data_IF_376132692365
#
_entry.id   IF_376132692365
#
_cell.length_a   1.000
_cell.length_b   1.000
_cell.length_c   1.000
_cell.angle_alpha   90.00
_cell.angle_beta   90.00
_cell.angle_gamma   90.00
#
_symmetry.space_group_name_H-M   'P 1'
#
loop_
_entity.id
_entity.type
_entity.pdbx_description
1 polymer ?
#
# COMPACT_ATOMS: atom_id res chain seq x y z
N UNK A 1 13.94 -9.10 43.86
CA UNK A 1 13.65 -8.64 42.32
C UNK A 1 14.19 -9.40 41.09
N UNK A 2 13.51 -10.39 40.21
CA UNK A 2 14.02 -11.04 39.50
C UNK A 2 14.64 -9.65 38.73
N UNK A 3 15.77 -9.83 37.93
CA UNK A 3 16.47 -8.90 36.76
C UNK A 3 15.56 -9.28 35.61
N UNK A 4 14.48 -8.96 35.10
CA UNK A 4 14.27 -9.73 33.70
C UNK A 4 15.16 -9.27 32.51
N UNK A 5 15.91 -10.12 31.88
CA UNK A 5 16.76 -9.93 30.87
C UNK A 5 16.16 -9.51 29.48
N UNK A 6 16.04 -8.13 29.14
CA UNK A 6 15.54 -7.44 27.88
C UNK A 6 16.52 -7.76 26.76
N UNK A 7 16.23 -8.43 25.64
CA UNK A 7 16.99 -8.73 24.26
C UNK A 7 16.50 -7.94 23.51
N UNK A 8 16.96 -7.54 22.46
CA UNK A 8 16.66 -6.92 21.45
C UNK A 8 16.67 -7.35 20.03
N UNK A 9 15.89 -7.19 19.49
CA UNK A 9 15.72 -7.83 18.11
C UNK A 9 17.13 -7.41 16.84
N UNK A 10 17.58 -8.00 16.47
CA UNK A 10 18.33 -7.83 15.27
C UNK A 10 17.84 -7.08 14.33
N UNK A 11 16.29 -7.41 13.94
CA UNK A 11 15.75 -6.87 12.37
C UNK A 11 15.41 -5.14 12.69
N UNK A 12 14.97 -4.97 13.91
CA UNK A 12 13.74 -3.31 14.21
C UNK A 12 14.44 -2.82 15.08
N UNK A 13 15.22 -3.29 16.21
CA UNK A 13 15.78 -3.20 17.16
C UNK A 13 14.73 -2.99 18.59
N UNK A 14 13.52 -3.61 18.38
CA UNK A 14 12.14 -3.69 19.78
C UNK A 14 12.85 -4.55 20.90
N UNK A 15 12.38 -4.23 21.61
CA UNK A 15 12.85 -5.20 22.83
C UNK A 15 12.27 -6.03 23.16
N UNK A 16 12.71 -7.31 23.23
CA UNK A 16 11.93 -8.69 23.67
C UNK A 16 12.03 -9.10 24.33
N UNK A 17 11.02 -9.36 25.83
CA UNK A 17 10.66 -9.80 27.05
C UNK A 17 10.79 -11.88 26.41
N UNK A 18 11.96 -12.29 27.81
CA UNK A 18 11.67 -13.53 27.87
C UNK A 18 10.42 -14.13 27.43
N UNK A 19 9.18 -13.18 28.33
CA UNK A 19 8.37 -13.88 28.24
C UNK A 19 7.65 -14.17 26.37
N UNK A 20 8.06 -13.82 25.55
CA UNK A 20 7.81 -13.80 24.23
C UNK A 20 8.56 -15.19 23.21
N UNK A 21 9.85 -15.08 24.18
CA UNK A 21 10.84 -16.40 23.53
C UNK A 21 9.98 -17.48 24.23
N UNK A 22 9.63 -17.48 25.20
CA UNK A 22 8.64 -18.57 26.19
C UNK A 22 7.61 -18.91 25.42
N UNK A 23 6.99 -18.40 24.99
CA UNK A 23 5.71 -18.39 23.88
C UNK A 23 5.54 -18.72 23.16
N UNK A 24 7.02 -18.64 22.92
CA UNK A 24 7.65 -19.11 20.96
C UNK A 24 7.20 -17.88 19.86
N UNK A 25 6.53 -16.53 20.43
CA UNK A 25 5.83 -15.63 19.77
C UNK A 25 7.70 -15.15 18.99
N UNK A 26 8.59 -15.30 19.75
CA UNK A 26 9.76 -13.90 19.06
C UNK A 26 10.94 -15.54 18.90
N UNK A 27 11.76 -15.29 18.03
CA UNK A 27 12.86 -16.59 18.45
C UNK A 27 13.95 -16.38 17.23
N UNK A 28 14.27 -17.26 16.97
CA UNK A 28 15.79 -17.40 16.22
C UNK A 28 15.47 -17.74 14.75
N UNK A 29 15.73 -16.76 13.44
CA UNK A 29 15.49 -16.77 12.36
C UNK A 29 16.93 -16.76 11.43
N UNK A 30 17.56 -17.54 10.74
CA UNK A 30 18.56 -17.84 10.34
C UNK A 30 19.66 -17.46 11.08
N UNK A 31 20.05 -17.56 12.27
CA UNK A 31 20.76 -17.29 13.84
C UNK A 31 20.64 -15.80 14.42
N UNK A 32 19.35 -14.82 13.62
CA UNK A 32 19.12 -13.70 13.82
C UNK A 32 18.34 -14.08 15.32
N UNK A 33 18.08 -12.97 16.29
CA UNK A 33 17.37 -12.92 17.25
C UNK A 33 15.97 -11.77 16.47
N UNK A 34 14.52 -12.42 15.94
CA UNK A 34 13.49 -11.62 15.88
C UNK A 34 12.13 -11.31 16.80
N UNK A 35 12.10 -10.49 16.74
CA UNK A 35 10.51 -10.11 17.60
C UNK A 35 9.34 -10.45 16.83
N UNK A 36 8.36 -10.82 17.13
CA UNK A 36 7.08 -10.84 17.03
C UNK A 36 6.73 -10.81 15.60
N UNK A 37 6.46 -9.50 15.01
CA UNK A 37 6.64 -8.91 13.71
C UNK A 37 7.47 -9.56 13.14
N UNK A 38 8.84 -8.80 12.93
CA UNK A 38 10.01 -9.64 12.19
C UNK A 38 9.82 -10.85 11.95
N UNK A 39 10.03 -11.79 12.66
CA UNK A 39 9.91 -13.18 13.18
C UNK A 39 8.26 -13.44 11.83
N UNK A 40 7.13 -12.66 12.02
CA UNK A 40 5.97 -13.60 10.95
C UNK A 40 6.58 -12.91 9.94
N UNK A 41 6.60 -11.87 9.62
CA UNK A 41 7.30 -11.19 8.10
C UNK A 41 8.36 -12.43 7.50
N UNK A 42 9.39 -12.39 7.99
CA UNK A 42 10.49 -13.52 7.50
C UNK A 42 10.15 -14.90 7.46
N UNK A 43 8.89 -15.44 8.30
CA UNK A 43 8.86 -16.98 8.45
C UNK A 43 7.90 -17.42 7.74
N UNK A 44 7.38 -17.08 6.22
CA UNK A 44 6.83 -17.16 5.53
C UNK A 44 7.61 -18.39 4.01
N UNK A 45 8.49 -18.64 4.86
CA UNK A 45 9.44 -19.71 3.88
C UNK A 45 9.82 -20.67 4.89
N UNK A 46 10.36 -22.01 3.99
CA UNK A 46 11.02 -23.03 4.49
C UNK A 46 12.57 -22.66 5.02
N UNK A 47 13.14 -22.67 6.49
CA UNK A 47 14.49 -22.06 6.89
C UNK A 47 15.38 -22.65 5.44
N UNK A 48 16.48 -21.82 5.33
CA UNK A 48 17.33 -22.01 4.37
C UNK A 48 18.32 -22.91 4.80
N UNK A 49 18.42 -24.11 4.23
CA UNK A 49 19.65 -25.27 5.19
C UNK A 49 20.99 -24.51 5.40
N UNK A 50 21.69 -24.36 5.83
CA UNK A 50 22.63 -23.72 6.28
C UNK A 50 23.70 -23.92 4.67
N UNK A 51 24.60 -23.02 4.00
CA UNK A 51 25.15 -22.84 3.02
C UNK A 51 26.19 -23.47 3.74
N UNK A 52 26.74 -24.79 2.98
CA UNK A 52 28.91 -24.57 3.03
C UNK A 52 29.25 -23.86 2.23
N UNK A 53 30.29 -23.54 3.21
CA UNK A 53 31.43 -21.86 2.59
C UNK A 53 32.09 -22.35 1.16
N UNK A 54 31.92 -21.40 0.17
CA UNK A 54 31.97 -21.51 -1.12
C UNK A 54 33.43 -21.90 -1.39
N UNK A 55 33.96 -22.38 -2.70
CA UNK A 55 35.34 -22.07 -3.55
C UNK A 55 35.42 -20.79 -4.16
N UNK A 56 36.52 -19.91 -4.76
CA UNK A 56 37.01 -18.98 -5.18
C UNK A 56 37.26 -19.16 -6.79
N UNK A 57 36.51 -18.31 -7.91
CA UNK A 57 37.44 -18.13 -8.90
C UNK A 57 37.57 -18.62 -10.40
N UNK A 58 37.97 -18.07 -11.41
CA UNK A 58 37.32 -17.23 -11.99
C UNK A 58 36.68 -17.48 -13.74
N UNK A 59 36.33 -16.69 -14.21
CA UNK A 59 36.76 -16.01 -15.84
C UNK A 59 35.38 -16.84 -16.74
N UNK A 60 34.05 -15.85 -17.55
CA UNK A 60 34.08 -15.83 -18.70
C UNK A 60 33.22 -14.93 -19.11
N UNK A 61 33.13 -14.08 -19.28
CA UNK A 61 32.57 -12.62 -19.60
C UNK A 61 32.52 -12.84 -21.17
N UNK A 62 31.44 -13.58 -21.43
CA UNK A 62 31.24 -13.76 -23.15
C UNK A 62 30.05 -12.87 -23.47
N UNK A 63 31.08 -11.53 -23.81
CA UNK A 63 30.03 -10.53 -24.72
C UNK A 63 29.08 -10.74 -25.64
N UNK A 64 27.58 -10.85 -25.12
CA UNK A 64 25.98 -10.66 -26.23
C UNK A 64 26.64 -9.50 -27.16
N UNK A 65 26.49 -10.54 -28.29
CA UNK A 65 26.40 -9.08 -29.43
C UNK A 65 24.99 -8.86 -29.54
N UNK A 66 24.67 -7.62 -30.04
CA UNK A 66 23.44 -6.77 -30.19
C UNK A 66 23.29 -7.27 -31.96
N UNK A 67 22.66 -8.17 -32.16
CA UNK A 67 22.29 -7.91 -33.67
C UNK A 67 21.26 -6.62 -33.51
N UNK A 68 21.46 -5.64 -35.00
CA UNK A 68 20.48 -4.78 -34.93
C UNK A 68 19.36 -5.22 -36.41
N UNK A 69 18.56 -5.51 -35.86
CA UNK A 69 17.33 -5.96 -37.21
C UNK A 69 16.40 -5.04 -37.49
N UNK A 70 16.40 -4.28 -38.86
CA UNK A 70 15.62 -3.31 -39.44
C UNK A 70 14.01 -4.31 -39.15
N UNK A 71 12.95 -2.70 -39.64
CA UNK A 71 11.54 -3.46 -39.54
C UNK A 71 11.31 -3.86 -40.35
N UNK A 72 10.30 -4.58 -40.22
CA UNK A 72 9.08 -5.00 -41.13
C UNK A 72 8.12 -4.23 -41.09
N UNK A 73 7.44 -3.50 -42.10
CA UNK A 73 6.52 -2.94 -42.16
C UNK A 73 5.25 -3.77 -42.41
N UNK A 74 4.55 -3.93 -41.00
CA UNK A 74 3.60 -4.98 -40.82
C UNK A 74 2.80 -4.15 -39.94
N UNK A 75 0.83 -3.40 -40.56
CA UNK A 75 0.64 -3.17 -39.77
C UNK A 75 -0.59 -4.13 -39.09
N UNK A 76 -0.29 -3.89 -37.52
CA UNK A 76 -1.09 -4.83 -36.68
C UNK A 76 -1.28 -3.58 -35.80
N UNK A 77 -2.66 -3.16 -35.78
CA UNK A 77 -3.30 -2.43 -34.72
C UNK A 77 -3.00 -2.69 -33.34
N UNK A 78 -2.50 -2.17 -32.87
CA UNK A 78 -1.84 -2.12 -31.28
C UNK A 78 -3.18 -1.81 -30.73
N UNK A 79 -4.28 -3.03 -30.26
CA UNK A 79 -5.11 -2.56 -29.73
C UNK A 79 -4.25 -2.13 -27.99
N UNK A 80 -4.51 -0.72 -27.48
CA UNK A 80 -4.45 -0.12 -26.81
C UNK A 80 -5.64 -1.24 -25.73
N UNK A 81 -4.82 -1.77 -24.78
CA UNK A 81 -5.48 -2.53 -23.45
C UNK A 81 -5.68 -1.34 -22.91
N UNK A 82 -6.89 -0.69 -22.82
CA UNK A 82 -7.13 0.61 -22.29
C UNK A 82 -8.09 -0.75 -21.00
N UNK A 83 -6.64 -1.03 -19.68
CA UNK A 83 -7.00 -2.10 -19.01
C UNK A 83 -5.96 -1.87 -17.93
N UNK A 84 -6.14 -0.12 -17.44
CA UNK A 84 -5.55 0.06 -16.51
C UNK A 84 -7.15 0.10 -16.08
N UNK A 85 -8.05 -0.67 -15.34
CA UNK A 85 -8.93 -1.06 -14.24
C UNK A 85 -7.91 -0.53 -12.85
N UNK A 86 -7.75 0.98 -13.05
CA UNK A 86 -7.64 1.61 -11.86
C UNK A 86 -9.10 1.32 -11.06
N UNK A 87 -8.82 0.26 -10.11
CA UNK A 87 -10.37 0.02 -9.09
C UNK A 87 -9.98 1.41 -7.91
N UNK A 88 -9.56 2.74 -8.45
CA UNK A 88 -10.28 3.63 -8.94
C UNK A 88 -10.89 4.68 -9.89
N UNK A 89 -11.35 3.83 -9.99
CA UNK A 89 -13.17 4.11 -10.75
C UNK A 89 -13.89 4.72 -9.14
N UNK A 90 -14.24 5.65 -9.00
CA UNK A 90 -15.42 5.56 -7.99
C UNK A 90 -16.33 4.57 -8.41
N UNK A 91 -16.57 3.75 -7.91
CA UNK A 91 -17.95 3.05 -8.19
C UNK A 91 -18.93 4.43 -7.82
N UNK A 92 -19.53 4.37 -9.08
CA UNK A 92 -20.24 5.69 -9.46
C UNK A 92 -21.69 5.64 -7.62
N UNK A 93 -21.27 6.14 -6.96
CA UNK A 93 -21.63 6.30 -5.51
C UNK A 93 -23.10 6.98 -6.01
N UNK A 94 -24.15 6.30 -6.30
CA UNK A 94 -25.23 7.04 -6.73
C UNK A 94 -25.63 7.73 -5.62
N UNK A 95 -25.73 8.92 -5.99
CA UNK A 95 -25.79 10.02 -4.80
C UNK A 95 -27.71 9.83 -5.29
N UNK A 96 -27.99 9.79 -6.04
CA UNK A 96 -30.21 9.91 -6.39
C UNK A 96 -30.54 8.68 -5.30
N UNK A 97 -29.36 7.73 -4.51
CA UNK A 97 -29.67 6.78 -3.80
C UNK A 97 -30.50 7.55 -2.40
N UNK A 98 -29.96 8.90 -2.37
CA UNK A 98 -30.37 9.63 -0.86
C UNK A 98 -31.23 10.20 -1.35
N UNK A 99 -32.71 10.62 0.10
CA UNK A 99 -33.74 11.01 -0.25
C UNK A 99 -33.58 12.46 0.41
N UNK A 100 -32.87 12.58 1.48
CA UNK A 100 -32.87 13.91 2.58
C UNK A 100 -32.66 14.69 1.65
N UNK A 101 -33.16 16.16 1.76
CA UNK A 101 -32.95 17.31 0.91
C UNK A 101 -31.39 17.97 1.47
N UNK A 102 -30.72 18.74 0.46
CA UNK A 102 -29.46 19.40 0.51
C UNK A 102 -30.32 20.73 1.84
N UNK A 103 -29.57 20.79 2.44
CA UNK A 103 -29.82 21.97 3.95
C UNK A 103 -28.55 22.89 2.97
N UNK A 104 -28.73 24.61 2.74
CA UNK A 104 -28.09 25.31 2.89
C UNK A 104 -28.04 25.85 4.55
N UNK A 105 -26.73 26.60 4.65
CA UNK A 105 -26.49 27.27 6.23
C UNK A 105 -25.69 25.73 7.17
N UNK A 106 -26.36 26.18 8.28
CA UNK A 106 -26.19 25.17 9.68
C UNK A 106 -26.04 23.76 9.40
N UNK A 107 -25.33 22.29 9.49
CA UNK A 107 -25.00 21.44 9.89
C UNK A 107 -25.16 20.26 8.36
N UNK A 108 -23.92 19.63 8.12
CA UNK A 108 -24.13 18.53 7.49
C UNK A 108 -25.32 17.82 6.94
N UNK A 109 -25.76 17.17 6.09
CA UNK A 109 -26.93 16.15 5.40
C UNK A 109 -26.64 14.71 4.98
N UNK A 110 -25.15 14.99 4.44
CA UNK A 110 -24.63 14.27 3.65
C UNK A 110 -22.79 13.93 3.93
N UNK A 111 -22.68 13.19 3.41
CA UNK A 111 -21.52 12.66 3.34
C UNK A 111 -20.21 11.91 2.06
N UNK A 112 -19.15 12.60 1.65
CA UNK A 112 -18.79 11.45 0.65
C UNK A 112 -17.87 11.61 0.83
N UNK A 113 -17.13 10.12 0.88
CA UNK A 113 -15.43 9.70 1.35
C UNK A 113 -14.84 10.05 -0.08
N UNK A 114 -13.33 10.21 0.12
CA UNK A 114 -12.55 10.37 -0.48
C UNK A 114 -11.48 9.22 -0.32
N UNK A 115 -10.42 8.82 -0.98
CA UNK A 115 -9.14 7.88 -0.38
C UNK A 115 -8.04 8.06 -1.52
N UNK A 116 -7.05 8.16 -0.84
CA UNK A 116 -5.76 8.26 -2.07
C UNK A 116 -4.81 7.58 -1.46
N UNK A 117 -3.72 6.51 -2.20
CA UNK A 117 -2.61 6.22 -1.63
C UNK A 117 -1.42 7.80 -1.59
N UNK A 118 -0.63 7.50 -0.29
CA UNK A 118 0.28 8.37 -0.14
C UNK A 118 1.55 8.40 -0.72
N UNK A 119 1.25 8.95 -2.06
CA UNK A 119 1.80 9.23 -3.24
C UNK A 119 1.35 10.43 -4.12
N UNK A 120 2.54 11.54 -4.68
CA UNK A 120 1.90 12.75 -4.62
C UNK A 120 1.06 12.95 -6.64
N UNK A 121 1.39 11.49 -7.09
CA UNK A 121 0.59 11.77 -8.47
C UNK A 121 -1.50 11.19 -7.99
N UNK A 122 -1.00 10.39 -6.85
CA UNK A 122 -2.55 9.78 -5.98
C UNK A 122 -3.30 11.18 -5.67
N UNK A 123 -2.42 11.72 -4.44
CA UNK A 123 -3.13 13.00 -4.45
C UNK A 123 -3.20 14.32 -5.26
N UNK A 124 -2.81 14.35 -6.10
CA UNK A 124 -2.93 15.37 -7.23
C UNK A 124 -4.27 14.93 -7.93
N UNK A 125 -4.41 13.24 -8.22
CA UNK A 125 -5.87 12.82 -8.53
C UNK A 125 -7.03 12.69 -7.50
N UNK A 126 -6.64 12.73 -6.94
CA UNK A 126 -7.73 13.30 -5.52
C UNK A 126 -7.99 14.80 -5.62
N UNK A 127 -6.82 15.28 -5.67
CA UNK A 127 -7.81 17.15 -5.61
C UNK A 127 -8.50 17.18 -7.07
N UNK A 128 -8.17 16.61 -7.97
CA UNK A 128 -9.21 16.74 -9.83
C UNK A 128 -10.64 16.37 -9.19
N UNK A 129 -10.29 15.01 -8.85
CA UNK A 129 -11.76 14.66 -8.49
C UNK A 129 -12.96 15.36 -7.58
N UNK A 130 -12.27 15.78 -6.47
CA UNK A 130 -12.83 16.43 -5.82
C UNK A 130 -12.95 18.05 -6.19
N UNK A 131 -12.48 18.35 -7.02
CA UNK A 131 -12.90 20.03 -7.32
C UNK A 131 -13.57 19.09 -8.56
N UNK A 132 -13.53 18.14 -9.55
CA UNK A 132 -14.79 18.00 -11.00
C UNK A 132 -16.02 17.71 -10.19
N UNK A 133 -15.66 16.74 -8.79
CA UNK A 133 -17.37 16.49 -7.81
C UNK A 133 -17.66 17.93 -7.27
N UNK A 134 -17.32 18.84 -6.85
CA UNK A 134 -17.60 19.88 -6.45
C UNK A 134 -18.46 20.52 -7.85
N UNK A 135 -17.66 20.56 -9.26
CA UNK A 135 -17.95 21.61 -9.91
C UNK A 135 -19.50 20.93 -10.57
N UNK A 136 -19.18 19.69 -10.61
CA UNK A 136 -20.70 19.32 -11.27
C UNK A 136 -21.86 19.48 -10.33
N UNK A 137 -21.28 19.59 -8.74
CA UNK A 137 -22.87 19.73 -7.67
C UNK A 137 -22.77 21.48 -7.53
N UNK A 138 -23.58 22.40 -8.03
CA UNK A 138 -23.23 23.60 -7.29
C UNK A 138 -24.63 23.76 -6.62
N UNK A 139 -25.21 22.85 -6.25
CA UNK A 139 -26.10 22.87 -5.21
C UNK A 139 -25.21 22.82 -3.71
N UNK A 140 -24.97 22.06 -3.98
CA UNK A 140 -23.89 21.31 -2.69
C UNK A 140 -22.89 22.49 -2.29
N UNK A 141 -22.95 22.90 -0.70
CA UNK A 141 -22.63 23.47 0.40
C UNK A 141 -21.78 22.97 1.74
N UNK A 142 -20.20 22.84 0.78
CA UNK A 142 -19.32 22.01 1.81
C UNK A 142 -19.08 22.88 3.24
N UNK A 143 -19.59 22.10 4.41
CA UNK A 143 -19.31 22.93 5.68
C UNK A 143 -18.25 22.38 6.41
N UNK A 144 -17.78 21.26 6.84
CA UNK A 144 -16.67 20.95 6.83
C UNK A 144 -15.99 19.47 6.44
N UNK A 145 -14.70 19.02 6.30
CA UNK A 145 -14.10 18.30 6.12
C UNK A 145 -13.26 17.57 7.22
N UNK A 146 -13.31 16.12 7.43
CA UNK A 146 -12.26 15.44 8.26
C UNK A 146 -11.21 14.65 7.01
N UNK A 147 -9.82 14.73 7.78
CA UNK A 147 -8.77 13.59 7.32
C UNK A 147 -8.49 12.80 7.98
N UNK A 148 -7.91 11.43 7.77
CA UNK A 148 -7.39 10.60 8.44
C UNK A 148 -6.22 10.17 7.50
N UNK A 149 -5.41 9.34 8.20
CA UNK A 149 -4.57 8.36 7.56
C UNK A 149 -4.66 6.61 7.89
N UNK A 150 -5.41 5.83 6.66
CA UNK A 150 -5.45 4.76 7.66
C UNK A 150 -4.97 3.45 6.75
N UNK A 151 -5.29 2.53 6.77
CA UNK A 151 -4.83 1.07 5.91
C UNK A 151 -5.65 0.48 5.51
N UNK A 152 -5.67 0.66 4.03
CA UNK A 152 -6.37 -0.02 3.27
C UNK A 152 -6.12 -1.43 2.78
N UNK A 153 -6.75 -2.40 3.19
CA UNK A 153 -6.72 -3.82 2.99
C UNK A 153 -6.33 -4.07 1.04
N UNK A 154 -4.98 -4.30 0.34
CA UNK A 154 -5.13 -4.69 -0.86
C UNK A 154 -4.83 -6.06 -1.02
N UNK A 155 -5.05 -6.72 -2.31
CA UNK A 155 -4.86 -7.85 -2.53
C UNK A 155 -3.11 -8.49 -2.12
N UNK A 156 -2.22 -7.68 -2.04
CA UNK A 156 -0.81 -8.09 -1.71
C UNK A 156 -0.26 -7.75 -0.39
N UNK A 157 -0.84 -6.62 0.09
CA UNK A 157 -0.57 -5.71 1.78
C UNK A 157 -1.10 -4.83 1.88
N UNK A 158 -1.27 -4.35 3.17
CA UNK A 158 -2.00 -3.19 3.52
C UNK A 158 -0.70 -2.00 3.09
N UNK A 159 -1.83 -1.06 2.75
CA UNK A 159 -0.79 0.13 2.25
C UNK A 159 -1.62 1.33 3.16
N UNK A 160 -0.95 2.36 3.49
CA UNK A 160 -1.44 3.58 3.87
C UNK A 160 -2.15 4.18 3.13
N UNK A 161 -2.97 5.00 3.38
CA UNK A 161 -3.89 5.70 2.14
C UNK A 161 -4.64 6.75 3.12
N UNK A 162 -4.49 8.12 2.65
CA UNK A 162 -4.91 9.45 3.05
C UNK A 162 -6.91 9.11 2.96
N UNK A 163 -7.61 9.29 3.71
CA UNK A 163 -8.91 9.27 3.58
C UNK A 163 -9.28 10.61 3.88
N UNK A 164 -10.43 11.24 3.25
CA UNK A 164 -10.67 12.60 3.34
C UNK A 164 -11.88 12.47 3.36
N UNK A 165 -13.13 12.84 4.20
CA UNK A 165 -14.70 12.93 4.11
C UNK A 165 -15.08 13.97 4.10
N UNK A 166 -15.59 14.84 2.89
CA UNK A 166 -16.32 15.75 3.30
C UNK A 166 -17.59 15.74 3.53
N UNK A 167 -18.71 16.84 4.06
CA UNK A 167 -19.30 17.03 4.68
C UNK A 167 -20.16 18.06 3.90
N UNK A 168 -21.49 17.91 3.64
CA UNK A 168 -22.38 19.13 3.08
C UNK A 168 -23.73 18.69 2.73
#
# INVERSE_FOLDING_TARGET
>A
MAQEEIKTCQGCGASIYQEHLDRGTAGFWAGQLLCTICLAERGHGKPPAPRPPAPESPDDLSSISLVEEEPPAGGGETRKFAGTDSLSSPALQDETKYQRPLIKGAGATRCRTFHAKLTDGAIAFLNEQINEWCDNNPEIEVKFCTSAIGMFEGKQHQEPNLILTVFY
#
